data_IF_676060031405
#
_entry.id   IF_676060031405
#
_cell.length_a   1.000
_cell.length_b   1.000
_cell.length_c   1.000
_cell.angle_alpha   90.00
_cell.angle_beta   90.00
_cell.angle_gamma   90.00
#
_symmetry.space_group_name_H-M   'P 1'
#
loop_
_entity.id
_entity.type
_entity.pdbx_description
1 polymer ?
#
# COMPACT_ATOMS: atom_id res chain seq x y z
N UNK A 1 8.11 -20.57 -16.06
CA UNK A 1 7.88 -19.61 -16.92
C UNK A 1 7.03 -18.50 -16.33
N UNK A 2 7.70 -17.34 -17.05
CA UNK A 2 7.67 -15.96 -16.37
C UNK A 2 6.50 -15.45 -17.59
N UNK A 3 5.32 -15.33 -16.27
CA UNK A 3 4.07 -14.41 -16.75
C UNK A 3 4.67 -12.92 -16.60
N UNK A 4 4.27 -12.66 -18.06
CA UNK A 4 4.23 -10.91 -17.68
C UNK A 4 3.86 -10.16 -17.06
N UNK A 5 3.54 -9.38 -16.79
CA UNK A 5 2.74 -8.70 -15.79
C UNK A 5 1.70 -7.84 -17.21
N UNK A 6 0.41 -8.47 -17.57
CA UNK A 6 -0.65 -7.83 -18.18
C UNK A 6 -1.01 -6.44 -17.69
N UNK A 7 -1.69 -6.11 -18.78
CA UNK A 7 -2.31 -4.83 -18.15
C UNK A 7 -3.23 -5.01 -17.49
N UNK A 8 -3.35 -3.94 -16.49
CA UNK A 8 -4.54 -4.20 -15.58
C UNK A 8 -6.00 -4.21 -16.63
N UNK A 9 -6.51 -4.99 -17.00
CA UNK A 9 -8.41 -5.60 -16.88
C UNK A 9 -8.99 -4.92 -15.94
N UNK A 10 -10.14 -3.91 -16.22
CA UNK A 10 -10.97 -3.90 -14.92
C UNK A 10 -11.52 -5.09 -14.70
N UNK A 11 -11.49 -5.20 -13.37
CA UNK A 11 -11.64 -7.02 -12.85
C UNK A 11 -13.94 -6.85 -13.27
N UNK A 12 -13.89 -8.01 -13.31
CA UNK A 12 -15.48 -8.77 -13.71
C UNK A 12 -16.05 -7.91 -12.43
N UNK A 13 -17.40 -7.50 -12.57
CA UNK A 13 -18.23 -6.97 -11.15
C UNK A 13 -18.18 -8.19 -10.42
N UNK A 14 -18.05 -9.24 -10.79
CA UNK A 14 -18.21 -10.42 -9.59
C UNK A 14 -17.24 -10.60 -8.52
N UNK A 15 -15.38 -10.23 -9.36
CA UNK A 15 -14.63 -9.73 -8.39
C UNK A 15 -14.61 -8.76 -7.99
N UNK A 16 -14.89 -7.55 -8.61
CA UNK A 16 -14.99 -6.08 -7.72
C UNK A 16 -16.04 -6.29 -6.52
N UNK A 17 -17.41 -6.87 -6.68
CA UNK A 17 -17.30 -7.64 -5.38
C UNK A 17 -17.43 -7.92 -4.15
N UNK A 18 -16.71 -8.68 -4.21
CA UNK A 18 -15.50 -9.92 -3.46
C UNK A 18 -14.72 -8.92 -2.84
N UNK A 19 -13.58 -7.97 -3.55
CA UNK A 19 -12.73 -7.45 -3.25
C UNK A 19 -13.40 -6.13 -1.86
N UNK A 20 -14.55 -5.58 -2.81
CA UNK A 20 -14.97 -4.26 -2.10
C UNK A 20 -15.70 -5.07 -0.67
N UNK A 21 -16.12 -6.73 -0.23
CA UNK A 21 -15.99 -7.21 0.78
C UNK A 21 -15.42 -7.40 1.48
N UNK A 22 -14.23 -7.72 0.82
CA UNK A 22 -13.26 -8.46 1.89
C UNK A 22 -12.83 -7.63 3.02
N UNK A 23 -12.90 -6.43 2.84
CA UNK A 23 -12.24 -5.06 3.08
C UNK A 23 -13.18 -3.90 3.96
N UNK A 24 -14.47 -4.18 3.99
CA UNK A 24 -15.42 -3.18 4.09
C UNK A 24 -15.38 -2.38 3.27
N UNK A 25 -14.81 -2.08 1.81
CA UNK A 25 -15.01 -1.29 1.10
C UNK A 25 -13.89 -0.34 0.59
N UNK A 26 -12.58 -1.13 1.57
CA UNK A 26 -11.74 -0.39 0.85
C UNK A 26 -10.77 -1.66 0.68
N UNK A 27 -9.80 -0.52 -0.12
CA UNK A 27 -8.60 -1.43 -1.38
C UNK A 27 -7.34 -0.93 -1.16
N UNK A 28 -6.88 -2.74 -0.38
CA UNK A 28 -5.47 -2.36 0.06
C UNK A 28 -4.77 -2.36 -0.83
N UNK A 29 -3.51 -1.40 -0.90
CA UNK A 29 -2.40 -0.73 -1.88
C UNK A 29 -1.00 -0.82 -1.23
N UNK A 30 -0.59 -1.44 -1.33
CA UNK A 30 1.20 -1.61 -0.75
C UNK A 30 1.97 -0.18 -1.26
N UNK A 31 1.93 0.25 -0.34
CA UNK A 31 3.21 1.49 -0.23
C UNK A 31 4.83 0.95 0.45
N UNK A 32 5.82 1.31 0.00
CA UNK A 32 6.94 1.83 0.86
C UNK A 32 7.18 2.87 0.34
N UNK A 33 7.98 3.68 0.96
CA UNK A 33 8.71 4.82 0.43
C UNK A 33 10.06 5.10 0.96
N UNK A 34 11.30 5.84 0.32
CA UNK A 34 12.64 5.82 0.74
C UNK A 34 12.65 7.27 1.18
N UNK A 35 13.74 8.04 1.90
CA UNK A 35 13.43 8.85 2.64
C UNK A 35 14.43 9.47 3.37
N UNK A 36 14.91 10.88 3.28
CA UNK A 36 16.53 11.22 3.98
C UNK A 36 16.08 11.55 5.20
N UNK A 37 15.72 10.57 5.76
CA UNK A 37 15.21 10.43 7.30
C UNK A 37 14.13 10.05 8.08
N UNK A 38 13.92 9.91 9.12
CA UNK A 38 13.01 9.44 10.25
C UNK A 38 11.44 10.40 10.68
N UNK A 39 11.96 11.49 10.27
CA UNK A 39 11.10 12.73 10.83
C UNK A 39 10.23 12.88 9.67
N UNK A 40 8.51 12.34 9.43
CA UNK A 40 8.53 12.88 7.94
C UNK A 40 8.02 14.40 7.91
N UNK A 41 8.41 15.44 9.17
CA UNK A 41 7.90 16.65 9.03
C UNK A 41 8.70 17.58 8.77
N UNK A 42 9.91 17.20 8.59
CA UNK A 42 11.52 17.88 8.25
C UNK A 42 12.00 17.28 7.05
N UNK A 43 12.36 15.65 7.14
CA UNK A 43 13.11 14.89 6.10
C UNK A 43 12.42 14.51 4.69
N UNK A 44 13.14 14.51 4.02
CA UNK A 44 12.85 14.15 2.72
C UNK A 44 12.16 12.67 2.32
N UNK A 45 10.84 13.33 1.74
CA UNK A 45 10.40 11.95 0.92
C UNK A 45 11.29 11.75 -0.51
N UNK A 46 12.04 10.55 -0.82
CA UNK A 46 12.68 10.93 -1.81
C UNK A 46 12.40 9.84 -3.12
N UNK A 47 11.64 9.21 -2.57
CA UNK A 47 11.11 7.59 -3.48
C UNK A 47 9.96 7.43 -2.65
N UNK A 48 9.14 7.11 -3.89
CA UNK A 48 7.65 6.27 -3.59
C UNK A 48 7.00 5.46 -4.37
N UNK A 49 6.86 3.95 -3.99
CA UNK A 49 6.22 2.81 -4.50
C UNK A 49 4.70 2.75 -3.88
N UNK A 50 4.09 2.36 -5.03
CA UNK A 50 2.59 1.55 -4.93
C UNK A 50 2.51 0.80 -6.00
N UNK A 51 2.30 -0.34 -5.26
CA UNK A 51 1.50 -1.49 -5.69
C UNK A 51 0.30 -2.14 -5.45
N UNK A 52 -0.37 -1.75 -6.16
CA UNK A 52 -1.94 -2.35 -6.13
C UNK A 52 -2.56 -3.89 -6.13
N UNK A 53 -3.11 -4.35 -5.31
CA UNK A 53 -3.72 -5.24 -4.58
C UNK A 53 -4.56 -5.59 -5.57
N UNK A 54 -4.67 -6.58 -6.51
CA UNK A 54 -5.58 -7.72 -7.22
C UNK A 54 -6.44 -8.27 -6.63
N UNK A 55 -7.49 -8.86 -7.06
CA UNK A 55 -8.17 -10.18 -6.55
C UNK A 55 -8.19 -10.90 -7.82
N UNK A 56 -7.93 -12.50 -8.36
CA UNK A 56 -8.10 -13.00 -9.28
C UNK A 56 -9.66 -14.20 -9.16
N UNK A 57 -9.95 -14.85 -10.08
CA UNK A 57 -11.36 -15.03 -10.22
C UNK A 57 -12.01 -16.35 -9.12
N UNK A 58 -11.14 -16.44 -8.28
CA UNK A 58 -11.24 -17.74 -7.44
C UNK A 58 -11.39 -16.95 -5.77
N UNK A 59 -11.27 -15.48 -5.90
CA UNK A 59 -11.14 -14.24 -4.74
C UNK A 59 -9.73 -14.48 -4.08
N UNK A 60 -8.90 -14.61 -4.81
CA UNK A 60 -7.65 -14.63 -3.88
C UNK A 60 -6.78 -13.69 -4.56
N UNK A 61 -6.02 -12.98 -3.23
CA UNK A 61 -5.68 -11.45 -3.65
C UNK A 61 -4.01 -11.90 -4.13
N UNK A 62 -3.69 -10.68 -5.08
CA UNK A 62 -2.72 -11.45 -5.79
C UNK A 62 -1.81 -10.01 -6.29
N UNK A 63 -0.48 -9.60 -6.25
CA UNK A 63 0.13 -8.51 -6.43
C UNK A 63 -0.45 -7.71 -8.28
N UNK A 64 -0.72 -6.82 -7.86
CA UNK A 64 -1.07 -6.07 -9.62
C UNK A 64 -0.02 -5.21 -9.72
N UNK A 65 -0.58 -3.95 -10.82
CA UNK A 65 0.61 -2.92 -11.02
C UNK A 65 1.13 -2.58 -10.14
N UNK A 66 2.80 -2.06 -10.27
CA UNK A 66 3.34 -0.94 -9.56
C UNK A 66 3.88 0.22 -9.69
N UNK A 67 3.45 1.05 -9.24
CA UNK A 67 3.43 2.56 -9.86
C UNK A 67 4.47 3.15 -9.08
N UNK A 68 6.03 3.74 -10.01
CA UNK A 68 6.87 4.41 -8.60
C UNK A 68 7.02 5.40 -9.35
N UNK A 69 7.95 6.39 -8.30
CA UNK A 69 8.36 7.72 -8.34
C UNK A 69 9.22 8.07 -7.79
N UNK A 70 10.66 8.64 -8.22
CA UNK A 70 11.54 9.65 -7.42
C UNK A 70 10.84 11.13 -7.07
N UNK A 71 11.39 11.31 -5.65
CA UNK A 71 10.77 12.64 -5.11
C UNK A 71 11.94 13.66 -5.25
N UNK A 72 11.44 15.19 -5.58
CA UNK A 72 12.28 15.85 -5.51
C UNK A 72 12.07 16.48 -4.25
N UNK A 73 13.29 16.45 -3.22
CA UNK A 73 13.45 17.39 -1.57
C UNK A 73 12.64 18.35 -1.62
N UNK A 74 11.84 18.61 -0.85
CA UNK A 74 11.15 19.70 -0.58
C UNK A 74 12.24 21.17 -0.07
N UNK A 75 11.55 21.94 -0.31
CA UNK A 75 12.64 23.63 0.28
C UNK A 75 12.81 23.24 1.85
N UNK A 76 13.99 23.05 2.06
CA UNK A 76 14.36 23.37 3.69
C UNK A 76 14.40 21.54 4.37
N UNK A 77 14.06 20.56 2.90
CA UNK A 77 14.11 19.58 3.66
C UNK A 77 15.52 19.04 4.45
N UNK A 78 15.26 18.00 5.41
CA UNK A 78 16.96 17.23 5.81
C UNK A 78 16.69 16.14 5.13
N UNK A 79 18.18 15.76 4.91
CA UNK A 79 18.58 14.48 4.57
C UNK A 79 19.74 14.13 5.35
N UNK A 80 19.54 12.83 5.86
CA UNK A 80 20.95 12.66 6.89
C UNK A 80 21.35 11.49 6.28
N UNK A 81 22.88 11.85 6.61
CA UNK A 81 23.57 10.87 5.35
C UNK A 81 23.43 9.98 5.68
N UNK A 82 23.52 9.17 7.18
CA UNK A 82 23.45 7.79 7.27
C UNK A 82 22.07 7.49 6.50
N UNK A 83 20.85 8.10 6.54
CA UNK A 83 19.44 7.37 5.78
C UNK A 83 20.22 7.21 3.99
N UNK A 84 20.95 8.07 3.49
CA UNK A 84 21.29 8.52 2.40
C UNK A 84 22.21 7.22 1.76
N UNK A 85 22.99 7.17 2.62
CA UNK A 85 24.03 5.66 2.75
C UNK A 85 23.30 3.87 2.77
N UNK A 86 22.02 4.33 3.31
CA UNK A 86 21.64 2.67 3.32
C UNK A 86 20.33 3.00 2.15
N UNK A 87 20.06 3.65 1.81
CA UNK A 87 18.79 3.70 0.65
C UNK A 87 19.98 4.11 -0.60
N UNK A 88 21.38 4.31 -0.63
CA UNK A 88 21.69 4.68 -2.24
C UNK A 88 21.85 5.92 -2.54
N UNK A 89 20.36 6.48 -2.59
CA UNK A 89 19.77 7.94 -3.45
C UNK A 89 20.98 8.71 -3.29
N UNK A 90 21.33 9.33 -4.16
CA UNK A 90 21.66 11.13 -4.32
C UNK A 90 20.93 11.71 -5.06
N UNK A 91 20.11 12.68 -3.99
CA UNK A 91 18.98 13.47 -4.55
C UNK A 91 19.02 14.58 -5.19
N UNK A 92 20.53 14.60 -5.36
CA UNK A 92 21.17 16.12 -6.11
C UNK A 92 21.67 15.67 -7.64
N UNK A 93 21.28 14.19 -8.26
CA UNK A 93 21.86 13.40 -8.96
C UNK A 93 21.35 14.29 -10.37
N UNK A 94 22.01 14.58 -11.40
CA UNK A 94 21.62 15.55 -12.13
C UNK A 94 20.66 14.64 -13.41
N UNK A 95 20.77 13.31 -13.03
CA UNK A 95 20.13 12.56 -14.28
C UNK A 95 19.53 11.53 -13.27
N UNK A 96 18.60 11.88 -11.97
CA UNK A 96 17.24 11.41 -11.74
C UNK A 96 16.20 11.92 -11.95
N UNK A 97 15.40 11.28 -12.61
CA UNK A 97 14.54 11.66 -12.74
C UNK A 97 13.07 11.89 -11.71
N UNK A 98 13.34 12.76 -11.00
CA UNK A 98 12.42 12.96 -10.01
C UNK A 98 11.87 14.20 -10.04
N UNK A 99 10.53 13.95 -9.54
CA UNK A 99 9.38 14.84 -9.54
C UNK A 99 9.35 15.54 -8.67
N UNK A 100 8.66 17.07 -8.70
CA UNK A 100 8.48 17.60 -7.74
C UNK A 100 7.21 16.77 -6.36
N UNK A 101 7.37 16.83 -5.19
CA UNK A 101 6.37 15.93 -4.03
C UNK A 101 4.84 16.18 -4.82
N UNK A 102 4.15 16.95 -5.44
CA UNK A 102 2.94 17.19 -5.47
C UNK A 102 2.61 16.24 -6.55
N UNK A 103 3.72 16.84 -7.77
CA UNK A 103 3.40 15.84 -9.31
C UNK A 103 3.46 14.04 -8.66
N UNK A 104 4.57 13.73 -7.92
CA UNK A 104 4.54 12.16 -7.46
C UNK A 104 3.86 11.70 -6.90
N UNK A 105 3.00 12.40 -5.64
CA UNK A 105 1.48 11.92 -5.23
C UNK A 105 0.61 11.94 -5.97
N UNK A 106 0.13 13.05 -6.89
CA UNK A 106 -1.01 13.28 -7.94
C UNK A 106 -0.66 12.01 -9.21
N UNK A 107 0.16 11.88 -9.63
CA UNK A 107 0.11 10.65 -10.01
C UNK A 107 -0.14 9.01 -9.41
N UNK A 108 0.59 8.75 -8.25
CA UNK A 108 0.61 7.54 -7.76
C UNK A 108 -1.18 7.25 -7.20
N UNK A 109 -1.43 8.52 -6.68
CA UNK A 109 -2.85 8.66 -6.26
C UNK A 109 -4.16 8.94 -7.65
N UNK A 110 -3.91 9.04 -8.78
CA UNK A 110 -4.58 9.07 -10.19
C UNK A 110 -4.21 7.12 -10.14
N UNK A 111 -3.60 7.03 -10.31
CA UNK A 111 -4.05 5.06 -10.60
C UNK A 111 -4.56 4.46 -9.00
N UNK A 112 -4.47 4.63 -8.44
CA UNK A 112 -5.11 4.05 -7.18
C UNK A 112 -6.62 4.87 -7.17
N UNK A 113 -7.29 5.52 -7.70
CA UNK A 113 -8.19 6.39 -7.99
C UNK A 113 -9.17 5.32 -8.68
N UNK A 114 -7.88 5.61 -9.44
CA UNK A 114 -8.48 4.62 -10.80
C UNK A 114 -9.15 2.87 -10.31
N UNK A 115 -8.19 2.27 -9.60
CA UNK A 115 -8.57 1.08 -9.15
C UNK A 115 -9.58 0.75 -7.78
N UNK A 116 -10.10 2.18 -7.70
CA UNK A 116 -10.83 2.03 -6.17
C UNK A 116 -12.05 1.86 -7.23
N UNK A 117 -12.25 2.66 -8.25
CA UNK A 117 -13.59 2.41 -9.28
C UNK A 117 -13.59 1.44 -9.97
N UNK A 118 -12.76 0.56 -10.14
CA UNK A 118 -12.95 -1.15 -10.98
C UNK A 118 -13.31 -1.83 -9.72
N UNK A 119 -12.95 -1.15 -8.29
CA UNK A 119 -13.08 -2.19 -8.10
C UNK A 119 -14.58 -2.12 -6.81
N UNK A 120 -15.13 -0.58 -7.36
CA UNK A 120 -16.22 -0.27 -6.64
C UNK A 120 -15.88 -0.04 -5.05
N UNK A 121 -14.40 -0.22 -5.12
CA UNK A 121 -14.37 0.72 -3.28
C UNK A 121 -14.01 2.14 -3.04
N UNK A 122 -14.62 2.42 -1.72
CA UNK A 122 -14.74 3.67 -1.70
C UNK A 122 -13.45 4.14 -0.82
N UNK A 123 -12.10 3.81 -0.59
CA UNK A 123 -11.34 4.78 0.03
C UNK A 123 -10.22 3.75 0.04
N UNK A 124 -8.88 3.77 -0.15
CA UNK A 124 -7.58 2.81 -0.23
C UNK A 124 -7.48 2.60 1.19
N UNK A 125 -6.74 1.47 1.86
CA UNK A 125 -5.37 1.22 2.99
C UNK A 125 -4.49 1.30 2.57
N UNK A 126 -3.63 1.47 3.46
CA UNK A 126 -2.39 1.01 3.11
C UNK A 126 -1.79 0.15 3.71
N UNK A 127 -0.89 -0.45 2.88
CA UNK A 127 -0.39 -1.63 3.37
C UNK A 127 1.34 -1.35 3.14
N UNK A 128 1.91 -1.60 4.71
CA UNK A 128 3.45 -2.04 4.70
C UNK A 128 4.42 -2.12 5.72
N UNK A 129 5.60 -2.73 5.65
CA UNK A 129 5.84 -2.99 6.30
C UNK A 129 6.70 -2.18 7.42
N UNK A 130 5.74 -2.02 8.77
CA UNK A 130 5.96 -0.75 9.48
C UNK A 130 5.18 0.05 9.35
N UNK A 131 4.02 -0.24 8.66
CA UNK A 131 3.45 0.46 7.87
C UNK A 131 2.79 2.43 7.95
N UNK A 132 3.11 2.50 9.42
CA UNK A 132 2.77 3.76 10.11
C UNK A 132 3.89 4.95 10.01
N UNK A 133 5.18 4.29 9.53
CA UNK A 133 6.24 5.07 8.71
C UNK A 133 5.66 5.53 7.47
N UNK A 134 5.56 5.16 6.45
CA UNK A 134 5.18 5.47 5.31
C UNK A 134 3.88 6.49 5.36
N UNK A 135 2.81 5.70 6.41
CA UNK A 135 1.60 6.74 6.14
C UNK A 135 2.07 8.10 6.61
N UNK A 136 2.79 8.10 7.42
CA UNK A 136 3.14 9.42 8.06
C UNK A 136 4.21 9.80 7.14
N UNK A 137 4.48 9.86 6.32
CA UNK A 137 5.41 10.43 5.04
C UNK A 137 4.47 10.87 4.06
N UNK A 138 3.69 9.55 4.04
CA UNK A 138 2.64 10.06 2.54
C UNK A 138 1.41 11.61 3.65
N UNK A 139 1.28 11.17 4.56
CA UNK A 139 0.39 12.18 5.12
C UNK A 139 1.04 13.81 5.36
N UNK A 140 2.36 13.52 5.67
CA UNK A 140 3.31 15.11 6.05
C UNK A 140 3.43 15.84 4.31
N UNK A 141 3.56 14.93 3.18
CA UNK A 141 3.82 15.15 1.77
C UNK A 141 2.31 15.77 1.51
N UNK A 142 1.47 14.98 1.77
CA UNK A 142 0.16 15.29 1.09
C UNK A 142 -0.73 17.09 2.03
N UNK A 143 -0.28 17.21 3.42
CA UNK A 143 -0.09 18.69 3.77
C UNK A 143 0.80 19.63 2.98
N UNK A 144 1.88 19.21 3.18
CA UNK A 144 3.49 20.38 2.55
C UNK A 144 3.02 20.71 1.16
N UNK A 145 2.31 19.40 0.42
CA UNK A 145 1.88 19.61 -1.15
C UNK A 145 0.73 20.36 -1.60
N UNK A 146 0.13 20.76 -0.27
CA UNK A 146 -1.46 20.79 -0.52
C UNK A 146 -2.15 19.47 -1.78
N UNK A 147 -1.74 18.11 -1.40
CA UNK A 147 -3.08 17.76 -2.10
C UNK A 147 -4.06 17.72 -1.90
N UNK A 148 -5.07 17.81 -2.71
CA UNK A 148 -6.65 17.22 -2.51
C UNK A 148 -6.93 16.05 -2.63
N UNK A 149 -8.01 15.39 -2.07
CA UNK A 149 -8.56 13.89 -2.34
C UNK A 149 -6.94 12.72 -1.76
N UNK A 150 -6.64 12.72 -0.78
CA UNK A 150 -5.74 11.50 -0.66
C UNK A 150 -7.14 10.18 -0.64
N UNK A 151 -6.41 9.18 -1.26
CA UNK A 151 -7.41 8.24 -1.40
C UNK A 151 -7.23 7.23 -0.10
N UNK A 152 -6.16 7.36 0.83
CA UNK A 152 -6.28 6.64 2.14
C UNK A 152 -6.83 7.28 3.25
N UNK A 153 -6.83 6.19 3.58
CA UNK A 153 -7.40 6.06 5.20
C UNK A 153 -6.53 7.05 6.39
N UNK A 154 -6.62 7.82 6.59
CA UNK A 154 -6.14 9.15 7.34
C UNK A 154 -4.96 8.37 8.60
N UNK A 155 -5.56 7.26 9.21
CA UNK A 155 -4.71 6.69 10.10
C UNK A 155 -4.77 4.88 10.05
N UNK A 156 -5.56 4.36 9.51
CA UNK A 156 -5.64 3.11 9.35
C UNK A 156 -4.32 2.37 8.67
N UNK A 157 -4.12 1.47 8.93
CA UNK A 157 -3.37 0.45 7.58
C UNK A 157 -2.80 -0.74 8.05
N UNK A 158 -2.96 -1.78 7.07
CA UNK A 158 -2.38 -2.63 7.42
C UNK A 158 -0.99 -3.25 7.69
N UNK A 159 -0.31 -3.63 8.93
CA UNK A 159 1.27 -3.44 8.84
C UNK A 159 1.60 -5.09 8.54
N UNK A 160 1.94 -5.14 7.48
CA UNK A 160 2.77 -6.38 6.97
C UNK A 160 3.93 -7.41 8.11
N UNK A 161 4.96 -6.30 9.25
CA UNK A 161 5.60 -6.95 10.04
C UNK A 161 4.43 -7.91 10.85
N UNK A 162 3.56 -7.19 11.45
CA UNK A 162 2.38 -7.57 12.21
C UNK A 162 1.86 -8.89 11.45
N UNK A 163 1.90 -9.26 10.52
CA UNK A 163 1.24 -10.06 9.99
C UNK A 163 2.46 -11.43 9.84
N UNK A 164 3.20 -10.74 9.59
CA UNK A 164 4.36 -11.63 9.13
C UNK A 164 5.21 -12.44 10.69
N UNK A 165 5.09 -11.65 11.65
CA UNK A 165 5.13 -12.11 13.32
C UNK A 165 4.23 -13.01 13.55
N UNK A 166 2.98 -12.85 13.32
CA UNK A 166 1.92 -13.54 13.59
C UNK A 166 2.19 -15.06 12.82
N UNK A 167 2.44 -14.99 11.58
CA UNK A 167 1.74 -16.21 10.58
C UNK A 167 3.07 -16.81 10.49
N UNK A 168 3.88 -16.08 10.62
CA UNK A 168 5.72 -16.82 9.41
C UNK A 168 6.58 -16.57 11.04
N UNK A 169 6.33 -15.54 11.98
CA UNK A 169 7.26 -15.84 12.97
C UNK A 169 8.49 -15.00 12.93
N UNK A 170 8.14 -13.62 12.10
CA UNK A 170 9.38 -12.88 11.35
C UNK A 170 8.92 -11.62 11.29
N UNK A 171 9.76 -10.21 11.83
CA UNK A 171 9.15 -9.29 11.79
C UNK A 171 10.02 -8.02 11.01
N UNK A 172 10.87 -8.96 10.59
CA UNK A 172 11.99 -8.23 9.19
C UNK A 172 12.02 -8.74 7.99
N UNK A 173 11.74 -7.91 6.58
CA UNK A 173 10.55 -7.94 5.73
C UNK A 173 11.81 -9.30 5.27
N UNK A 174 12.91 -8.88 5.17
CA UNK A 174 14.23 -10.40 4.24
C UNK A 174 13.83 -11.50 4.97
N UNK A 175 13.81 -11.56 5.65
CA UNK A 175 13.71 -13.17 6.95
C UNK A 175 12.18 -13.18 6.50
N UNK A 176 11.23 -12.30 6.71
CA UNK A 176 9.95 -13.31 5.99
C UNK A 176 9.42 -13.18 4.83
N UNK A 177 10.05 -12.83 4.18
CA UNK A 177 10.02 -12.81 2.37
C UNK A 177 10.39 -14.95 1.90
N UNK A 178 12.08 -14.88 2.93
CA UNK A 178 12.87 -15.64 2.73
C UNK A 178 11.48 -17.21 3.87
N UNK A 179 11.00 -16.82 4.72
CA UNK A 179 10.56 -17.83 5.76
C UNK A 179 8.55 -18.26 4.74
N UNK A 180 8.51 -17.60 4.11
CA UNK A 180 7.47 -17.33 3.25
C UNK A 180 7.52 -17.99 1.83
N UNK A 181 8.50 -18.31 1.52
CA UNK A 181 9.30 -19.14 0.74
C UNK A 181 9.29 -18.55 -0.86
N UNK A 182 9.57 -17.26 -0.55
CA UNK A 182 9.54 -16.27 -1.56
C UNK A 182 11.06 -16.28 -1.91
N UNK A 183 11.26 -15.31 -3.31
CA UNK A 183 12.89 -14.88 -3.34
C UNK A 183 13.38 -13.43 -2.66
N UNK A 184 14.23 -13.81 -1.97
CA UNK A 184 14.39 -12.48 -1.82
C UNK A 184 16.01 -11.88 -2.61
N UNK A 185 16.11 -10.81 -3.05
CA UNK A 185 17.27 -10.35 -3.63
C UNK A 185 17.32 -9.30 -2.86
N UNK A 186 19.15 -9.16 -2.43
CA UNK A 186 19.25 -8.47 -1.64
C UNK A 186 20.19 -7.05 -2.21
N UNK A 187 20.62 -7.20 -3.91
CA UNK A 187 21.44 -6.39 -4.21
C UNK A 187 19.77 -5.40 -4.68
N UNK A 188 18.71 -5.45 -4.90
CA UNK A 188 17.36 -4.56 -4.98
C UNK A 188 16.58 -4.26 -3.50
N UNK A 189 17.16 -4.93 -2.48
CA UNK A 189 16.73 -4.04 -1.24
C UNK A 189 16.88 -2.61 -0.89
N UNK A 190 16.60 -1.62 -0.36
CA UNK A 190 16.24 -0.34 0.21
C UNK A 190 15.74 0.10 -1.50
N UNK A 191 15.19 -0.64 -1.89
CA UNK A 191 14.38 0.05 -3.66
C UNK A 191 12.85 0.58 -2.93
N UNK A 192 12.26 1.81 -3.01
CA UNK A 192 10.98 1.65 -2.44
C UNK A 192 10.04 0.60 -3.42
N UNK A 193 10.52 0.34 -5.03
CA UNK A 193 9.71 -0.28 -5.97
C UNK A 193 9.74 -2.09 -4.93
N UNK A 194 11.18 -2.62 -4.84
CA UNK A 194 10.92 -3.71 -5.08
C UNK A 194 10.82 -4.15 -3.13
N UNK A 195 10.83 -3.08 -2.06
CA UNK A 195 10.42 -3.45 -1.11
C UNK A 195 8.95 -3.35 -0.56
N UNK A 196 8.10 -2.37 -1.29
CA UNK A 196 6.40 -2.29 -1.79
C UNK A 196 6.02 -4.37 -2.65
N UNK A 197 6.80 -4.08 -3.12
CA UNK A 197 6.46 -5.47 -4.03
C UNK A 197 6.90 -6.84 -3.12
N UNK A 198 7.80 -6.92 -2.26
CA UNK A 198 7.90 -7.68 -1.34
C UNK A 198 6.35 -8.02 -0.14
N UNK A 199 6.37 -6.52 0.13
CA UNK A 199 5.38 -6.34 1.27
C UNK A 199 3.70 -6.41 0.71
N UNK A 200 3.64 -6.06 -0.56
CA UNK A 200 2.65 -7.32 -1.43
C UNK A 200 2.22 -8.10 -1.22
N UNK A 201 3.48 -9.17 -1.69
CA UNK A 201 3.35 -10.51 -1.73
C UNK A 201 2.79 -10.95 -0.12
N UNK A 202 3.94 -10.90 0.72
CA UNK A 202 3.60 -11.57 2.28
C UNK A 202 2.26 -11.07 2.56
N UNK A 203 1.48 -9.88 2.58
CA UNK A 203 -0.01 -9.39 2.43
C UNK A 203 -0.69 -10.20 1.80
N UNK A 204 -0.57 -10.66 0.73
CA UNK A 204 -1.20 -11.68 -0.54
C UNK A 204 -1.25 -12.74 0.34
N UNK A 205 -0.06 -13.66 0.42
CA UNK A 205 -0.04 -14.93 0.72
C UNK A 205 -0.69 -14.99 2.31
N UNK A 206 -0.15 -13.79 3.32
CA UNK A 206 -0.93 -14.07 4.34
C UNK A 206 -2.58 -14.11 4.24
N UNK A 207 -2.88 -13.13 4.06
CA UNK A 207 -4.81 -12.86 4.06
C UNK A 207 -5.15 -14.29 2.86
N UNK A 208 -4.14 -14.76 1.95
CA UNK A 208 -5.07 -15.79 1.34
C UNK A 208 -4.66 -17.32 2.20
N UNK A 209 -3.66 -17.65 3.04
CA UNK A 209 -3.56 -18.70 3.95
C UNK A 209 -4.97 -18.33 4.95
N UNK A 210 -5.26 -16.94 5.29
CA UNK A 210 -6.72 -17.03 6.41
C UNK A 210 -8.01 -16.86 5.35
N UNK A 211 -7.89 -17.05 4.23
CA UNK A 211 -9.26 -17.00 3.72
C UNK A 211 -10.54 -17.96 3.98
N UNK A 212 -9.95 -19.04 5.01
CA UNK A 212 -11.22 -20.04 5.71
C UNK A 212 -11.73 -19.57 6.53
N UNK A 213 -10.55 -18.87 7.40
CA UNK A 213 -10.95 -17.99 8.80
C UNK A 213 -12.09 -16.78 8.79
N UNK A 214 -11.31 -16.00 7.50
CA UNK A 214 -12.15 -14.86 6.75
C UNK A 214 -13.86 -15.18 6.80
N UNK A 215 -13.88 -16.30 5.93
CA UNK A 215 -14.93 -16.84 5.34
C UNK A 215 -15.89 -17.33 6.69
N UNK A 216 -15.72 -17.45 7.40
CA UNK A 216 -16.19 -18.03 8.89
C UNK A 216 -16.44 -17.04 9.55
N UNK A 217 -15.66 -15.24 9.96
CA UNK A 217 -16.06 -14.47 10.60
C UNK A 217 -16.75 -14.00 9.84
N UNK A 218 -16.83 -13.94 8.43
CA UNK A 218 -18.11 -12.98 7.69
C UNK A 218 -19.23 -13.62 7.73
N UNK A 219 -19.61 -14.71 7.68
CA UNK A 219 -20.83 -15.88 8.07
C UNK A 219 -21.12 -15.65 9.33
N UNK A 220 -20.00 -15.26 10.44
CA UNK A 220 -20.83 -15.23 11.67
C UNK A 220 -21.36 -13.46 12.00
N UNK A 221 -20.68 -12.01 11.04
CA UNK A 221 -20.87 -11.10 11.05
C UNK A 221 -22.11 -10.79 10.56
N UNK A 222 -22.50 -11.57 9.19
CA UNK A 222 -24.13 -11.54 8.74
C UNK A 222 -25.04 -12.22 9.60
N UNK A 223 -25.11 -13.45 10.11
CA UNK A 223 -25.47 -13.72 11.27
C UNK A 223 -26.17 -12.86 12.20
N UNK A 224 -25.31 -12.04 12.85
CA UNK A 224 -25.48 -10.90 13.85
C UNK A 224 -26.00 -9.37 13.01
N UNK A 225 -26.31 -9.29 11.79
CA UNK A 225 -26.48 -8.15 10.77
C UNK A 225 -25.38 -7.20 10.88
N UNK A 226 -24.77 -7.15 10.78
CA UNK A 226 -23.12 -6.30 10.92
C UNK A 226 -22.72 -6.01 9.21
N UNK A 227 -22.82 -6.93 8.54
CA UNK A 227 -22.85 -7.36 6.91
C UNK A 227 -23.99 -7.17 6.44
N UNK A 228 -25.17 -6.06 5.52
CA UNK A 228 -25.98 -6.27 5.10
C UNK A 228 -25.49 -7.46 3.49
N UNK A 229 -27.02 -7.72 3.36
CA UNK A 229 -26.83 -9.08 2.37
C UNK A 229 -26.42 -8.02 0.72
N UNK A 230 -26.95 -6.64 0.61
CA UNK A 230 -26.89 -5.96 -0.19
C UNK A 230 -25.39 -4.79 -0.10
N UNK A 231 -25.26 -4.54 -1.06
CA UNK A 231 -23.62 -3.16 -0.77
C UNK A 231 -24.82 -2.04 -0.70
N UNK A 232 -25.05 -1.62 0.67
CA UNK A 232 -25.58 -0.60 0.74
C UNK A 232 -24.53 0.37 1.00
N UNK A 233 -24.33 1.43 0.42
CA UNK A 233 -23.42 2.43 0.84
C UNK A 233 -23.97 3.24 2.35
N UNK A 234 -22.69 2.98 3.25
CA UNK A 234 -23.41 3.66 4.08
C UNK A 234 -24.15 3.46 5.74
N UNK A 235 -23.45 2.73 6.50
CA UNK A 235 -24.03 3.07 7.40
C UNK A 235 -22.72 2.98 8.93
N UNK A 236 -22.12 2.63 8.36
CA UNK A 236 -20.58 2.58 9.49
C UNK A 236 -19.66 3.63 9.42
N UNK A 237 -19.89 4.79 9.74
CA UNK A 237 -19.77 5.97 10.00
C UNK A 237 -18.45 5.86 10.70
N UNK A 238 -17.10 5.97 10.49
CA UNK A 238 -15.34 5.77 11.10
C UNK A 238 -15.88 6.98 11.01
N UNK A 239 -15.78 6.69 12.95
CA UNK A 239 -15.21 7.71 13.75
C UNK A 239 -14.52 8.37 13.44
N UNK A 240 -13.19 8.50 12.33
CA UNK A 240 -12.68 9.16 12.38
C UNK A 240 -12.63 10.30 10.85
N UNK A 241 -14.02 9.50 10.56
CA UNK A 241 -14.49 11.09 9.20
C UNK A 241 -15.12 12.49 9.85
N UNK A 242 -14.05 13.55 10.17
CA UNK A 242 -14.26 14.71 10.03
C UNK A 242 -14.47 15.03 8.70
N UNK A 243 -16.17 15.51 8.68
CA UNK A 243 -16.89 16.08 7.33
C UNK A 243 -15.76 17.46 7.04
N UNK A 244 -15.44 17.10 5.95
CA UNK A 244 -14.40 18.19 5.49
C UNK A 244 -15.43 19.15 4.54
#
# INVERSE_FOLDING_TARGET
>A
MSATPGASSVPSAAVAALMARRFRGYLPVAIDVECGGFNCSTDALLEIAAVLIDMDAEGRLVRGATHTYHVQPFEGARLDPRALAVTGIDPHHPLRPALPERDALQRVFREIRHALRGYTCRRAILVGHNAAFDLGFINAAVARAEVKRNPFHPFSCFDTATLAGAALGQTVLAKAVTVAGLTWDADSAHSARYDAECSADIFCLVCNRLQGSHGEAEARARALGWLSTAAEPGEDADPGEVPG
#
